data_IF_421459259764
#
_entry.id   IF_421459259764
#
_cell.length_a   1.000
_cell.length_b   1.000
_cell.length_c   1.000
_cell.angle_alpha   90.00
_cell.angle_beta   90.00
_cell.angle_gamma   90.00
#
_symmetry.space_group_name_H-M   'P 1'
#
loop_
_entity.id
_entity.type
_entity.pdbx_description
1 polymer ?
#
# COMPACT_ATOMS: atom_id res chain seq x y z
N UNK A 1 -12.90 1.51 -4.83
CA UNK A 1 -12.92 1.44 -5.90
C UNK A 1 -13.58 3.30 -6.02
N UNK A 2 -12.86 4.39 -6.45
CA UNK A 2 -13.49 6.05 -6.63
C UNK A 2 -12.61 6.98 -6.94
N UNK A 3 -12.95 7.99 -7.57
CA UNK A 3 -11.84 9.15 -7.47
C UNK A 3 -11.86 9.52 -6.72
N UNK A 4 -10.42 9.82 -6.27
CA UNK A 4 -9.40 10.57 -4.70
C UNK A 4 -9.99 11.82 -4.88
N UNK A 5 -10.32 12.74 -5.87
CA UNK A 5 -10.19 13.80 -5.90
C UNK A 5 -11.91 14.45 -5.26
N UNK A 6 -12.85 12.69 -5.71
CA UNK A 6 -14.34 13.28 -4.98
C UNK A 6 -14.63 13.10 -3.79
N UNK A 7 -13.83 11.48 -3.40
CA UNK A 7 -14.17 10.87 -2.02
C UNK A 7 -13.45 11.23 -0.72
N UNK A 8 -11.95 11.98 -1.22
CA UNK A 8 -10.94 11.72 -0.31
C UNK A 8 -11.40 12.76 1.03
N UNK A 9 -12.33 13.90 0.36
CA UNK A 9 -12.47 15.10 1.85
C UNK A 9 -13.39 14.79 2.45
N UNK A 10 -14.70 13.68 1.83
CA UNK A 10 -15.55 12.94 2.19
C UNK A 10 -15.52 12.29 3.40
N UNK A 11 -14.21 11.25 2.69
CA UNK A 11 -13.83 10.36 4.14
C UNK A 11 -12.96 11.12 5.34
N UNK A 12 -11.84 11.96 5.12
CA UNK A 12 -11.78 12.54 5.85
C UNK A 12 -12.02 13.38 6.55
N UNK A 13 -13.59 13.97 6.71
CA UNK A 13 -14.39 15.04 6.92
C UNK A 13 -14.64 14.56 8.55
N UNK A 14 -15.33 13.21 8.83
CA UNK A 14 -15.12 13.16 9.69
C UNK A 14 -14.17 12.97 11.29
N UNK A 15 -13.27 13.20 10.56
CA UNK A 15 -11.75 13.55 11.51
C UNK A 15 -11.39 14.82 11.32
N UNK A 16 -10.98 15.15 13.09
CA UNK A 16 -10.44 17.28 13.18
C UNK A 16 -9.64 17.15 13.16
N UNK A 17 -8.83 15.98 13.39
CA UNK A 17 -7.15 16.53 12.79
C UNK A 17 -6.70 15.63 12.00
N UNK A 18 -6.39 15.60 11.11
CA UNK A 18 -5.56 14.54 10.34
C UNK A 18 -3.93 14.71 9.56
N UNK A 19 -3.17 14.19 9.44
CA UNK A 19 -1.96 14.34 9.50
C UNK A 19 -1.51 13.09 8.32
N UNK A 20 -0.96 13.37 7.09
CA UNK A 20 -0.87 13.15 6.04
C UNK A 20 0.60 12.30 6.07
N UNK A 21 1.11 11.25 5.57
CA UNK A 21 2.41 10.69 5.72
C UNK A 21 3.15 10.14 4.01
N UNK A 22 3.57 11.24 3.19
CA UNK A 22 3.90 11.13 2.03
C UNK A 22 5.71 10.69 1.20
N UNK A 23 5.84 10.83 0.25
CA UNK A 23 7.34 10.87 -0.12
C UNK A 23 7.19 12.20 -1.29
N UNK A 24 8.52 13.22 -0.92
CA UNK A 24 8.85 14.28 -2.02
C UNK A 24 7.99 14.02 -3.10
N UNK A 25 8.74 13.26 -3.91
CA UNK A 25 7.79 12.80 -5.51
C UNK A 25 6.27 12.84 -5.09
N UNK A 26 5.85 11.65 -4.60
CA UNK A 26 4.28 11.56 -4.51
C UNK A 26 3.61 12.89 -3.70
N UNK A 27 4.21 13.59 -2.86
CA UNK A 27 3.67 15.01 -2.35
C UNK A 27 4.08 16.14 -3.66
N UNK A 28 4.59 15.83 -4.76
CA UNK A 28 4.87 16.95 -5.88
C UNK A 28 3.52 16.23 -6.78
N UNK A 29 3.48 15.16 -6.95
CA UNK A 29 2.36 14.52 -8.17
C UNK A 29 0.88 14.98 -7.23
N UNK A 30 0.89 14.66 -6.15
CA UNK A 30 -0.72 14.47 -5.15
C UNK A 30 -0.92 15.06 -4.30
N UNK A 31 0.46 15.80 -4.03
CA UNK A 31 -0.09 16.46 -2.95
C UNK A 31 -1.06 17.96 -2.76
N UNK A 32 -1.68 18.29 -3.90
CA UNK A 32 -3.62 18.92 -3.94
C UNK A 32 -4.49 18.07 -3.60
N UNK A 33 -4.00 16.89 -3.62
CA UNK A 33 -5.75 15.99 -3.27
C UNK A 33 -5.56 15.97 -1.49
N UNK A 34 -4.28 16.60 -1.23
CA UNK A 34 -4.95 16.27 0.35
C UNK A 34 -5.05 17.97 0.68
N UNK A 35 -4.96 18.89 0.35
CA UNK A 35 -5.21 20.39 0.67
C UNK A 35 -4.04 20.63 1.78
N UNK A 36 -4.45 21.27 2.36
CA UNK A 36 -3.98 22.16 3.91
C UNK A 36 -3.59 21.10 4.72
N UNK A 37 -3.56 19.89 4.68
CA UNK A 37 -3.68 18.98 5.95
C UNK A 37 -1.81 18.60 5.89
N UNK A 38 -0.96 18.91 7.18
CA UNK A 38 0.05 18.71 7.61
C UNK A 38 0.53 17.41 6.85
N UNK A 39 1.96 17.66 6.13
CA UNK A 39 2.31 16.32 5.57
C UNK A 39 3.93 16.42 6.40
N UNK A 40 3.68 14.75 6.41
CA UNK A 40 5.72 14.49 6.99
C UNK A 40 5.82 13.58 5.32
N UNK A 41 7.09 13.98 5.26
CA UNK A 41 7.62 13.59 4.08
C UNK A 41 8.62 12.94 4.73
N UNK A 42 8.69 11.69 3.94
CA UNK A 42 9.30 10.56 4.34
C UNK A 42 10.44 10.02 3.11
N UNK A 43 11.75 9.48 3.61
CA UNK A 43 12.20 8.98 2.26
C UNK A 43 12.16 7.81 2.00
N UNK A 44 12.08 7.73 0.12
CA UNK A 44 11.74 6.46 -0.95
C UNK A 44 12.95 5.60 0.11
N UNK A 45 12.62 4.35 -0.62
CA UNK A 45 12.98 2.92 -1.64
C UNK A 45 12.97 2.02 -0.25
N UNK A 46 13.29 0.90 0.13
CA UNK A 46 13.22 -0.66 1.21
C UNK A 46 14.43 0.18 1.76
N UNK A 47 15.08 0.79 1.93
CA UNK A 47 16.50 0.89 2.87
C UNK A 47 15.62 2.08 3.80
N UNK A 48 14.63 2.76 3.37
CA UNK A 48 13.89 4.06 4.63
C UNK A 48 12.77 3.03 5.86
N UNK A 49 12.25 1.95 5.52
CA UNK A 49 11.51 0.51 5.83
C UNK A 49 11.95 0.14 7.07
N UNK A 50 12.26 0.98 8.25
CA UNK A 50 13.15 1.04 9.58
C UNK A 50 12.44 1.28 10.29
N UNK A 51 13.28 0.66 11.69
CA UNK A 51 12.43 1.35 13.19
C UNK A 51 12.77 3.08 13.28
N UNK A 52 13.94 3.19 12.66
CA UNK A 52 14.75 5.05 12.83
C UNK A 52 13.53 5.78 12.16
N UNK A 53 13.20 5.54 10.72
CA UNK A 53 12.04 6.17 9.81
C UNK A 53 10.85 6.18 10.50
N UNK A 54 10.31 5.45 11.37
CA UNK A 54 9.19 5.09 12.37
C UNK A 54 9.13 6.08 13.75
N UNK A 55 10.42 6.24 14.00
CA UNK A 55 10.40 7.27 15.10
C UNK A 55 10.63 8.31 14.76
N UNK A 56 10.97 8.41 13.87
CA UNK A 56 11.07 10.14 12.88
C UNK A 56 9.14 9.96 13.08
N UNK A 57 9.02 9.18 12.25
CA UNK A 57 7.28 9.89 12.07
C UNK A 57 6.74 9.99 13.27
N UNK A 58 7.08 9.02 14.89
CA UNK A 58 6.61 9.54 16.33
C UNK A 58 7.18 11.21 16.02
N UNK A 59 8.32 11.03 16.30
CA UNK A 59 9.17 12.99 16.86
C UNK A 59 8.21 13.99 16.02
N UNK A 60 7.53 13.93 14.01
CA UNK A 60 7.05 14.44 13.69
C UNK A 60 5.64 14.61 14.22
N UNK A 61 4.53 13.49 14.34
CA UNK A 61 3.69 13.74 14.94
C UNK A 61 3.76 14.53 16.50
N UNK A 62 4.52 14.23 16.94
CA UNK A 62 4.40 14.86 18.51
C UNK A 62 4.55 16.37 17.98
N UNK A 63 5.49 16.93 17.63
CA UNK A 63 5.61 18.23 17.00
C UNK A 63 4.61 18.95 16.08
N UNK A 64 3.74 18.48 15.51
CA UNK A 64 2.13 18.42 15.50
C UNK A 64 1.08 18.51 15.84
N UNK A 65 2.05 18.00 17.38
CA UNK A 65 0.64 17.48 18.41
C UNK A 65 -0.72 17.20 18.11
N UNK A 66 -0.11 15.56 17.42
CA UNK A 66 -0.82 14.94 17.60
C UNK A 66 -1.35 14.14 18.34
N UNK A 67 -2.80 13.87 18.33
CA UNK A 67 -3.17 13.12 19.99
C UNK A 67 -4.02 12.05 19.07
N UNK A 68 -4.73 11.19 20.34
CA UNK A 68 -5.30 9.67 20.06
C UNK A 68 -6.87 9.86 18.97
N UNK A 69 -7.12 11.03 18.98
CA UNK A 69 -8.06 11.41 17.57
C UNK A 69 -7.83 11.39 16.27
N UNK A 70 -6.21 12.03 16.15
CA UNK A 70 -5.66 12.59 14.92
C UNK A 70 -5.56 11.04 14.12
N UNK A 71 -5.96 11.43 12.66
CA UNK A 71 -5.97 10.71 11.46
C UNK A 71 -4.68 10.27 10.93
N UNK A 72 -4.35 9.14 10.56
CA UNK A 72 -2.79 9.03 10.07
C UNK A 72 -3.67 9.06 8.04
N UNK A 73 -3.38 9.67 7.70
CA UNK A 73 -3.47 9.27 6.07
C UNK A 73 -2.00 8.78 5.32
N UNK A 74 -2.20 7.86 5.15
CA UNK A 74 -1.06 7.14 4.27
C UNK A 74 -1.14 7.28 2.80
N UNK A 75 -0.58 8.63 1.93
CA UNK A 75 -0.57 8.86 0.20
C UNK A 75 1.01 7.95 -0.18
N UNK A 76 0.89 7.15 -0.57
CA UNK A 76 1.60 6.56 -1.56
C UNK A 76 2.14 4.82 -1.75
N UNK A 77 2.88 4.57 -1.92
CA UNK A 77 3.39 3.00 -2.22
C UNK A 77 3.01 1.90 -1.11
N UNK A 78 3.60 0.75 -1.36
CA UNK A 78 3.43 -0.21 -0.62
C UNK A 78 4.26 0.10 1.12
N UNK A 79 6.01 0.30 0.74
CA UNK A 79 6.04 0.83 1.76
C UNK A 79 5.89 1.69 2.60
N UNK A 80 5.17 3.10 2.18
CA UNK A 80 4.99 4.29 2.75
C UNK A 80 3.51 3.39 3.58
N UNK A 81 2.75 2.70 2.85
CA UNK A 81 1.39 1.82 3.73
C UNK A 81 1.69 1.21 4.74
N UNK A 82 2.95 0.43 4.17
CA UNK A 82 3.40 -0.46 5.86
C UNK A 82 3.93 0.15 7.12
N UNK A 83 4.63 1.18 6.61
CA UNK A 83 5.37 2.22 7.54
C UNK A 83 4.29 3.19 8.42
N UNK A 84 3.11 3.64 7.57
CA UNK A 84 2.11 4.18 8.31
C UNK A 84 0.69 3.58 8.62
N UNK A 85 0.96 2.49 8.75
CA UNK A 85 -0.08 1.14 9.38
C UNK A 85 0.82 1.20 10.68
N UNK A 86 1.93 0.60 10.45
CA UNK A 86 2.55 0.13 12.04
C UNK A 86 2.91 1.31 12.60
N UNK A 87 3.28 2.71 12.46
CA UNK A 87 3.35 3.50 12.86
C UNK A 87 2.15 4.42 14.12
N UNK A 88 0.87 4.40 13.07
CA UNK A 88 -0.79 4.68 13.46
C UNK A 88 -1.42 3.40 14.90
N UNK A 89 -1.12 2.00 14.36
CA UNK A 89 -1.19 1.29 15.67
C UNK A 89 -0.45 1.20 16.93
N UNK A 90 0.29 1.69 16.30
CA UNK A 90 1.16 1.87 17.77
C UNK A 90 1.41 3.37 18.73
N UNK A 91 1.65 4.66 17.76
CA UNK A 91 1.43 5.79 18.48
C UNK A 91 0.19 6.12 19.12
N UNK A 92 0.79 6.14 20.60
CA UNK A 92 -0.61 6.64 21.29
C UNK A 92 -1.15 5.33 22.11
N UNK A 93 -0.68 3.82 21.74
CA UNK A 93 -1.39 2.64 21.74
C UNK A 93 -2.33 2.62 20.75
N UNK A 94 -2.03 3.60 19.19
CA UNK A 94 -3.13 3.06 18.18
C UNK A 94 -4.09 4.19 17.79
N UNK A 95 -3.65 4.47 16.70
CA UNK A 95 -4.26 6.13 16.58
C UNK A 95 -4.80 5.22 14.62
N UNK A 96 -6.61 6.00 14.59
CA UNK A 96 -7.21 5.67 13.04
C UNK A 96 -6.22 5.87 11.97
N UNK A 97 -5.90 5.09 11.12
CA UNK A 97 -5.52 5.27 9.70
C UNK A 97 -6.47 5.47 8.53
N UNK A 98 -5.79 5.33 7.15
CA UNK A 98 -6.44 5.01 5.98
C UNK A 98 -5.04 5.03 4.73
N UNK A 99 -5.47 4.55 3.71
CA UNK A 99 -4.66 4.62 2.93
C UNK A 99 -4.65 5.34 1.41
N UNK A 100 -4.12 5.71 0.67
CA UNK A 100 -4.58 6.49 -0.80
C UNK A 100 -3.37 5.69 -1.58
N UNK A 101 -3.32 4.46 -1.88
CA UNK A 101 -1.94 4.10 -2.54
C UNK A 101 -2.16 4.69 -4.13
N UNK A 102 -0.41 4.80 -4.32
CA UNK A 102 -0.49 5.21 -5.46
C UNK A 102 0.28 4.41 -6.43
N UNK A 103 0.25 3.03 -6.17
CA UNK A 103 1.29 2.45 -6.59
C UNK A 103 0.21 0.77 -6.82
N UNK A 104 0.48 0.13 -8.09
CA UNK A 104 -0.80 -0.96 -8.61
C UNK A 104 -0.39 -1.77 -7.93
N UNK A 105 0.51 -2.10 -7.08
CA UNK A 105 1.18 -3.42 -6.16
C UNK A 105 0.34 -3.18 -4.91
N UNK A 106 0.79 -1.51 -4.34
CA UNK A 106 -0.25 -1.13 -2.91
C UNK A 106 -1.98 -1.19 -3.50
N UNK A 107 -2.24 -0.86 -4.55
CA UNK A 107 -3.88 -1.05 -4.36
C UNK A 107 -4.16 -2.86 -4.43
N UNK A 108 -3.46 -3.22 -5.17
CA UNK A 108 -4.31 -4.81 -5.36
C UNK A 108 -3.81 -5.78 -4.26
N UNK A 109 -2.65 -5.46 -3.34
CA UNK A 109 -1.94 -6.36 -2.54
C UNK A 109 -1.41 -5.22 -1.24
N UNK A 110 -0.43 -4.48 -1.13
CA UNK A 110 -0.26 -4.46 0.01
C UNK A 110 -1.14 -3.69 1.19
N UNK A 111 -2.26 -2.73 0.50
CA UNK A 111 -3.23 -1.94 1.47
C UNK A 111 -4.04 -2.62 1.96
N UNK A 112 -3.96 -3.87 1.70
CA UNK A 112 -5.26 -4.52 2.08
C UNK A 112 -4.62 -5.97 2.62
N UNK A 113 -5.47 -6.10 4.34
CA UNK A 113 -5.17 -7.13 5.14
C UNK A 113 -4.22 -7.11 6.16
N UNK A 114 -4.26 -5.85 6.65
CA UNK A 114 -3.64 -5.34 7.59
C UNK A 114 -2.56 -5.52 8.05
N UNK A 115 -2.06 -6.21 7.17
CA UNK A 115 -0.18 -6.14 7.29
C UNK A 115 0.50 -5.18 7.31
N UNK A 116 1.22 -4.97 8.75
CA UNK A 116 2.11 -3.56 8.67
C UNK A 116 3.08 -3.75 9.11
N UNK A 117 4.51 -2.99 8.86
CA UNK A 117 5.86 -3.13 9.53
C UNK A 117 6.43 -2.70 8.96
N UNK A 118 8.27 -3.20 9.55
CA UNK A 118 9.54 -2.62 9.10
C UNK A 118 10.56 -3.72 9.13
N UNK A 119 11.11 -3.62 8.50
CA UNK A 119 12.70 -4.32 8.84
C UNK A 119 13.36 -4.41 9.26
N UNK A 120 14.04 -5.09 10.00
CA UNK A 120 14.90 -5.08 11.14
C UNK A 120 16.16 -5.78 10.57
N UNK A 121 17.30 -5.50 10.90
CA UNK A 121 18.46 -5.92 10.78
C UNK A 121 18.72 -6.48 9.19
N UNK A 122 18.82 -6.34 8.03
CA UNK A 122 18.40 -6.80 6.93
C UNK A 122 17.23 -7.68 6.82
N UNK A 123 16.51 -8.16 7.34
CA UNK A 123 15.66 -8.98 7.26
C UNK A 123 14.15 -8.17 7.23
N UNK A 124 13.25 -9.07 6.05
CA UNK A 124 11.99 -7.82 5.09
C UNK A 124 11.13 -8.09 6.67
N UNK A 125 10.13 -7.16 6.84
CA UNK A 125 8.84 -7.03 7.56
C UNK A 125 9.08 -8.04 8.91
N UNK A 126 10.24 -7.99 9.50
CA UNK A 126 10.44 -8.25 11.02
C UNK A 126 9.49 -8.09 12.30
N UNK A 127 8.86 -6.91 12.12
CA UNK A 127 8.85 -6.07 13.22
C UNK A 127 7.20 -5.22 12.49
N UNK A 128 6.20 -5.46 12.60
CA UNK A 128 4.72 -5.51 12.32
C UNK A 128 3.69 -5.46 13.11
N UNK A 129 2.74 -5.47 13.00
CA UNK A 129 1.39 -5.63 13.79
C UNK A 129 0.07 -6.00 12.85
N UNK A 130 -0.62 -6.08 12.92
CA UNK A 130 -1.87 -6.72 12.53
C UNK A 130 -2.77 -5.56 12.74
N UNK A 131 -3.15 -4.71 11.80
CA UNK A 131 -3.94 -3.37 12.00
C UNK A 131 -4.40 -3.04 10.53
N UNK A 132 -6.05 -2.79 10.98
CA UNK A 132 -6.75 -2.51 9.51
C UNK A 132 -7.13 -0.75 9.17
N UNK A 133 -7.17 -0.49 7.80
CA UNK A 133 -7.03 0.90 7.99
C UNK A 133 -8.59 1.02 7.88
N UNK A 134 -9.07 2.28 8.60
CA UNK A 134 -10.50 2.91 8.46
C UNK A 134 -11.13 2.69 7.24
N UNK A 135 -10.21 2.96 5.67
CA UNK A 135 -10.64 2.93 4.34
C UNK A 135 -9.17 2.70 4.04
N UNK A 136 -9.24 2.04 2.78
CA UNK A 136 -8.28 1.69 1.54
C UNK A 136 -9.17 2.63 0.46
N UNK A 137 -8.71 3.41 0.08
CA UNK A 137 -9.16 4.73 -1.24
C UNK A 137 -8.41 4.48 -2.55
N UNK A 138 -8.71 3.04 -3.24
CA UNK A 138 -8.12 2.52 -4.38
C UNK A 138 -8.68 3.71 -5.96
N UNK A 139 -7.46 4.29 -6.65
CA UNK A 139 -7.88 4.96 -7.90
C UNK A 139 -7.23 4.99 -8.64
N UNK A 140 -7.13 4.42 -9.80
CA UNK A 140 -6.33 4.07 -10.94
C UNK A 140 -6.24 5.28 -11.85
N UNK A 141 -6.35 6.72 -11.46
CA UNK A 141 -6.09 7.75 -12.12
C UNK A 141 -4.41 7.82 -11.76
N UNK A 142 -4.45 7.06 -10.44
CA UNK A 142 -3.03 7.65 -9.77
C UNK A 142 -1.66 6.67 -10.22
N UNK A 143 -2.31 6.03 -10.94
CA UNK A 143 -1.11 4.97 -11.78
C UNK A 143 -0.90 5.68 -12.94
N UNK A 144 -1.30 7.02 -13.48
CA UNK A 144 -0.85 7.60 -14.80
C UNK A 144 0.76 8.15 -14.65
N UNK A 145 1.20 8.01 -13.75
CA UNK A 145 2.38 8.55 -13.08
C UNK A 145 3.61 7.54 -12.75
N UNK A 146 2.96 6.31 -12.51
CA UNK A 146 3.71 5.19 -12.02
C UNK A 146 4.51 4.63 -13.50
N UNK A 147 5.79 4.25 -13.23
CA UNK A 147 6.92 3.92 -14.16
C UNK A 147 6.63 2.93 -14.00
N UNK A 148 7.06 2.54 -15.58
CA UNK A 148 6.37 1.13 -16.21
C UNK A 148 6.77 -0.10 -14.81
N UNK A 149 8.15 0.14 -14.86
CA UNK A 149 8.84 -1.02 -13.95
C UNK A 149 8.02 -1.30 -12.45
N UNK A 150 7.51 -0.34 -11.91
CA UNK A 150 6.58 -0.22 -10.63
C UNK A 150 5.16 -1.03 -11.38
N UNK A 151 5.03 -0.84 -11.98
CA UNK A 151 3.42 -1.10 -12.85
C UNK A 151 3.64 -2.62 -12.86
N UNK A 152 4.78 -3.14 -13.88
CA UNK A 152 4.98 -4.47 -14.30
C UNK A 152 5.29 -5.06 -12.28
N UNK A 153 5.97 -4.30 -11.43
CA UNK A 153 6.06 -5.58 -10.29
C UNK A 153 4.43 -5.28 -9.75
N UNK A 154 3.49 -4.27 -9.64
CA UNK A 154 2.59 -4.60 -9.43
C UNK A 154 1.16 -5.59 -10.12
N UNK A 155 2.02 -5.73 -11.48
CA UNK A 155 1.19 -6.83 -12.10
C UNK A 155 1.35 -7.93 -12.16
N UNK A 156 2.55 -8.61 -11.60
CA UNK A 156 3.34 -9.28 -10.77
C UNK A 156 2.24 -10.66 -9.55
N UNK A 157 1.99 -9.54 -9.24
CA UNK A 157 0.96 -9.87 -7.99
C UNK A 157 -0.46 -9.97 -8.44
N UNK A 158 -1.51 -9.06 -9.57
CA UNK A 158 -2.05 -9.33 -10.09
C UNK A 158 -1.99 -10.87 -11.27
N UNK A 159 -1.40 -11.21 -11.69
CA UNK A 159 -1.10 -12.73 -11.91
C UNK A 159 -1.14 -13.93 -11.26
N UNK A 160 -0.14 -13.54 -10.05
CA UNK A 160 -0.58 -13.74 -8.76
C UNK A 160 -2.23 -14.29 -8.46
N UNK A 161 -2.61 -13.33 -8.08
CA UNK A 161 -4.36 -13.59 -7.84
C UNK A 161 -4.88 -14.44 -8.46
N UNK A 162 -5.12 -13.84 -9.79
CA UNK A 162 -5.52 -14.79 -11.02
C UNK A 162 -4.94 -16.37 -11.28
N UNK A 163 -3.47 -16.52 -10.83
CA UNK A 163 -3.90 -17.77 -10.91
C UNK A 163 -4.16 -18.77 -9.96
N UNK A 164 -4.56 -17.76 -8.59
CA UNK A 164 -5.06 -18.53 -7.44
C UNK A 164 -6.70 -19.03 -7.65
N UNK A 165 -7.09 -18.14 -8.36
CA UNK A 165 -8.48 -18.18 -8.84
C UNK A 165 -9.47 -17.28 -9.03
N UNK A 166 -9.04 -17.01 -10.35
CA UNK A 166 -9.75 -15.96 -11.21
C UNK A 166 -9.09 -16.29 -12.64
N UNK A 167 -9.31 -17.00 -12.97
CA UNK A 167 -9.30 -18.29 -14.41
C UNK A 167 -9.77 -16.56 -15.53
N UNK A 168 -11.36 -15.86 -15.34
CA UNK A 168 -11.51 -15.01 -16.48
C UNK A 168 -10.60 -13.95 -16.43
N UNK A 169 -9.81 -13.48 -15.31
CA UNK A 169 -8.55 -12.11 -14.81
C UNK A 169 -7.77 -12.85 -15.69
N UNK A 170 -7.33 -14.20 -15.76
CA UNK A 170 -5.93 -14.53 -16.13
C UNK A 170 -6.06 -14.90 -17.69
N UNK A 171 -7.39 -15.49 -18.23
CA UNK A 171 -7.22 -15.40 -19.75
C UNK A 171 -7.53 -14.05 -20.41
N UNK A 172 -7.92 -13.10 -19.78
CA UNK A 172 -8.09 -11.70 -19.94
C UNK A 172 -6.64 -10.76 -20.29
N UNK A 173 -5.61 -11.45 -19.53
CA UNK A 173 -4.72 -10.63 -18.88
C UNK A 173 -3.40 -11.40 -20.26
N UNK A 174 -3.73 -12.98 -20.94
CA UNK A 174 -2.93 -13.65 -21.54
C UNK A 174 -3.36 -13.16 -22.87
N UNK A 175 -4.61 -12.20 -23.15
CA UNK A 175 -4.78 -11.67 -25.00
C UNK A 175 -4.53 -10.09 -24.65
N UNK A 176 -3.74 -9.50 -23.47
CA UNK A 176 -3.62 -7.76 -23.65
C UNK A 176 -1.78 -7.78 -23.98
N UNK A 177 -1.28 -6.65 -24.25
CA UNK A 177 -0.20 -6.39 -23.96
C UNK A 177 -0.12 -5.25 -22.69
N UNK A 178 1.03 -5.50 -22.25
CA UNK A 178 1.25 -4.36 -21.18
C UNK A 178 0.70 -2.60 -21.41
N UNK A 179 1.31 -2.39 -22.37
CA UNK A 179 0.53 -0.77 -23.02
C UNK A 179 -1.43 -1.09 -23.40
N UNK A 180 -1.54 -2.07 -23.53
CA UNK A 180 -3.28 -2.04 -23.51
C UNK A 180 -3.52 -1.80 -22.66
N UNK A 181 -2.86 -2.91 -21.26
CA UNK A 181 -3.77 -2.81 -19.84
C UNK A 181 -3.71 -1.39 -18.99
N UNK A 182 -2.50 -0.57 -19.37
CA UNK A 182 -2.20 1.02 -18.66
C UNK A 182 -2.85 1.68 -19.39
N UNK A 183 -3.44 1.32 -20.76
CA UNK A 183 -4.28 2.40 -21.40
C UNK A 183 -5.39 2.33 -21.20
N UNK A 184 -6.22 0.74 -20.81
CA UNK A 184 -7.34 0.95 -20.67
C UNK A 184 -7.94 1.31 -19.22
N UNK A 185 -8.26 1.97 -18.60
CA UNK A 185 -8.50 2.74 -17.59
C UNK A 185 -9.90 1.53 -16.79
N UNK A 186 -10.95 1.80 -17.72
CA UNK A 186 -11.81 0.40 -17.39
C UNK A 186 -11.40 -0.70 -16.73
N UNK A 187 -10.73 -1.15 -17.65
CA UNK A 187 -10.31 -2.57 -17.29
C UNK A 187 -8.85 -2.33 -16.12
N UNK A 188 -8.22 -1.62 -15.81
CA UNK A 188 -7.39 -1.92 -15.05
C UNK A 188 -8.18 -1.35 -13.58
N UNK A 189 -8.96 -0.76 -13.82
CA UNK A 189 -10.22 -0.23 -12.76
C UNK A 189 -10.87 -1.92 -11.92
N UNK A 190 -11.58 -2.27 -13.22
CA UNK A 190 -11.98 -3.78 -12.40
C UNK A 190 -10.65 -4.82 -12.11
N UNK A 191 -9.86 -4.44 -12.76
CA UNK A 191 -8.76 -5.44 -12.44
C UNK A 191 -8.03 -5.65 -11.28
N UNK A 192 -7.99 -4.30 -10.50
CA UNK A 192 -7.96 -3.66 -9.13
C UNK A 192 -9.06 -4.50 -8.47
N UNK A 193 -10.03 -4.38 -9.04
CA UNK A 193 -11.41 -4.26 -8.06
C UNK A 193 -11.57 -5.89 -7.61
N UNK A 194 -11.23 -6.93 -8.71
CA UNK A 194 -10.76 -8.51 -8.51
C UNK A 194 -9.65 -9.26 -7.64
N UNK A 195 -8.93 -8.28 -7.82
CA UNK A 195 -7.45 -8.69 -6.80
C UNK A 195 -7.97 -8.35 -5.38
N UNK A 196 -8.52 -6.86 -5.23
CA UNK A 196 -9.31 -6.30 -3.86
C UNK A 196 -10.37 -7.73 -3.21
N UNK A 197 -11.20 -7.99 -3.87
CA UNK A 197 -12.27 -9.03 -3.53
C UNK A 197 -11.89 -10.06 -3.31
N UNK A 198 -10.87 -10.73 -3.89
CA UNK A 198 -10.39 -11.77 -3.93
C UNK A 198 -9.47 -12.15 -2.80
N UNK A 199 -8.31 -11.00 -2.48
CA UNK A 199 -7.95 -11.10 -1.12
C UNK A 199 -8.50 -10.42 -0.05
N UNK A 200 -9.81 -9.63 -0.23
CA UNK A 200 -9.98 -9.69 1.39
C UNK A 200 -11.42 -11.30 2.02
N UNK A 201 -11.35 -11.86 0.86
CA UNK A 201 -12.24 -12.95 1.17
C UNK A 201 -10.88 -14.38 1.58
N UNK A 202 -9.66 -14.00 1.39
CA UNK A 202 -8.89 -15.05 1.73
C UNK A 202 -8.30 -14.11 3.34
N UNK A 203 -8.35 -12.95 3.47
CA UNK A 203 -7.98 -12.12 4.69
C UNK A 203 -9.27 -12.48 5.54
N UNK A 204 -10.45 -12.38 5.64
CA UNK A 204 -11.74 -12.69 6.27
C UNK A 204 -11.95 -13.75 7.02
N UNK A 205 -10.97 -15.18 6.13
CA UNK A 205 -11.01 -16.80 6.27
C UNK A 205 -9.77 -16.82 7.43
N UNK A 206 -8.89 -16.03 7.23
CA UNK A 206 -7.67 -16.01 7.79
C UNK A 206 -6.35 -15.20 8.08
N UNK A 207 -7.20 -13.99 8.76
CA UNK A 207 -6.23 -12.73 9.16
C UNK A 207 -4.89 -12.84 9.75
N UNK A 208 -4.76 -14.35 10.12
CA UNK A 208 -3.25 -14.04 10.87
C UNK A 208 -2.05 -15.24 9.72
N UNK A 209 -2.74 -15.82 9.05
CA UNK A 209 -1.69 -16.53 8.00
C UNK A 209 -1.64 -17.68 8.66
N UNK A 210 -2.55 -18.04 9.56
CA UNK A 210 -2.04 -19.67 9.53
C UNK A 210 -2.66 -20.79 9.01
N UNK A 211 -3.63 -20.16 7.55
CA UNK A 211 -3.82 -21.61 6.70
C UNK A 211 -3.84 -21.26 5.55
N UNK A 212 -4.74 -20.46 4.66
CA UNK A 212 -4.87 -20.50 3.27
C UNK A 212 -4.52 -19.33 3.15
N UNK A 213 -4.27 -18.11 3.82
CA UNK A 213 -3.73 -16.76 3.33
C UNK A 213 -2.31 -17.03 3.38
N UNK A 214 -1.71 -18.05 3.56
CA UNK A 214 -0.50 -18.83 3.03
C UNK A 214 -0.15 -18.51 1.57
N UNK A 215 -1.35 -19.13 0.60
CA UNK A 215 -1.15 -19.38 -0.89
C UNK A 215 -1.15 -18.18 -1.44
N UNK A 216 -1.00 -16.80 -0.93
CA UNK A 216 -0.53 -15.79 -1.20
C UNK A 216 0.79 -15.12 -1.22
N UNK A 217 1.38 -16.13 -0.48
CA UNK A 217 2.95 -16.64 -0.80
C UNK A 217 3.45 -16.89 -2.10
N UNK A 218 2.41 -17.57 -3.13
CA UNK A 218 3.09 -17.93 -4.01
C UNK A 218 4.06 -17.28 -4.39
N UNK A 219 5.37 -18.49 -5.10
CA UNK A 219 6.43 -17.50 -5.74
C UNK A 219 7.22 -16.55 -4.79
N UNK A 220 6.87 -16.45 -3.79
CA UNK A 220 7.87 -15.30 -3.07
C UNK A 220 9.09 -16.15 -2.32
N UNK A 221 9.23 -17.60 -2.05
CA UNK A 221 10.30 -17.75 -1.88
C UNK A 221 11.26 -18.17 -2.86
N UNK A 222 11.12 -17.94 -3.97
CA UNK A 222 11.72 -18.13 -5.60
C UNK A 222 12.10 -16.76 -5.72
N UNK A 223 11.45 -15.57 -5.46
CA UNK A 223 11.88 -14.15 -5.73
C UNK A 223 12.93 -13.86 -4.40
N UNK A 224 12.11 -13.92 -3.08
CA UNK A 224 13.82 -13.64 -2.53
C UNK A 224 15.08 -14.52 -2.68
N UNK A 225 15.01 -15.72 -3.03
CA UNK A 225 16.37 -16.05 -3.49
C UNK A 225 16.82 -15.87 -3.96
N UNK A 226 16.38 -14.77 -5.32
CA UNK A 226 16.59 -13.51 -6.84
C UNK A 226 17.15 -12.94 -5.91
N UNK A 227 16.41 -11.93 -5.09
CA UNK A 227 16.38 -10.54 -4.75
C UNK A 227 17.63 -10.25 -3.83
N UNK A 228 17.99 -11.55 -2.70
CA UNK A 228 19.03 -11.77 -2.15
C UNK A 228 20.97 -12.26 -3.28
N UNK A 229 20.16 -13.20 -3.78
CA UNK A 229 21.50 -13.12 -5.47
C UNK A 229 22.27 -11.81 -5.54
N UNK A 230 21.28 -10.73 -6.24
CA UNK A 230 20.78 -9.68 -7.01
C UNK A 230 21.59 -8.66 -5.72
N UNK A 231 21.50 -8.10 -4.78
CA UNK A 231 22.46 -7.97 -3.75
C UNK A 231 23.62 -7.92 -3.73
N UNK A 232 23.76 -9.13 -3.34
CA UNK A 232 25.51 -9.93 -3.07
C UNK A 232 26.04 -9.33 -4.20
N UNK A 233 25.27 -8.90 -5.77
CA UNK A 233 26.99 -8.90 -6.79
C UNK A 233 26.28 -7.45 -7.08
N UNK A 234 25.78 -6.13 -6.09
CA UNK A 234 26.63 -4.84 -6.41
C UNK A 234 27.51 -4.59 -4.74
#
# INVERSE_FOLDING_TARGET
MGSAEQSLSHLLAPYGKVVVLTNERVAGLYGHLVGEYPQIILPEGEGSKNLETVATIYRELMRLGADRHTFILALGGGILCDMAGFAASTYMRGVRFGYLPTTLLAQVDASVGGKTGVNLDGYKNMVGTFSQPQFVLCDAALLASLPQREFCCGLAEVIKMAILGDEELFGLLEQRTLDEIRSDRPFTEWMIGRCIQQKAAIVERDEREAGERRLLNLGHTFAHAIETLAQKKR
#
